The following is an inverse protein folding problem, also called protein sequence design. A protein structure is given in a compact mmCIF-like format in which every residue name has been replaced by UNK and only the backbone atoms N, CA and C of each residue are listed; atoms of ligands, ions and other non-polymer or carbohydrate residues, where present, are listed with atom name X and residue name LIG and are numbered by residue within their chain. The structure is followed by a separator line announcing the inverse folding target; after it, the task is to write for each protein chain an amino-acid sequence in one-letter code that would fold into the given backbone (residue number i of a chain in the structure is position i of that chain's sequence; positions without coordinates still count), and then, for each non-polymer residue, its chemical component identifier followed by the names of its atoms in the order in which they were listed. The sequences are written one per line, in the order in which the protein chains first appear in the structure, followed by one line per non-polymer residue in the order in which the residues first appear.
data_IF_942538910062
#
_entry.id   IF_942538910062
#
_cell.length_a   1.000
_cell.length_b   1.000
_cell.length_c   1.000
_cell.angle_alpha   90.00
_cell.angle_beta   90.00
_cell.angle_gamma   90.00
#
_symmetry.space_group_name_H-M   'P 1'
#
loop_
_entity.id
_entity.type
_entity.pdbx_description
1 polymer ?
#
# COMPACT_ATOMS: atom_id res chain seq x y z
N UNK A 1 -4.73 -28.30 42.59
CA UNK A 1 -3.94 -28.35 41.68
C UNK A 1 -4.05 -27.55 40.70
N UNK A 2 -3.88 -25.89 40.42
CA UNK A 2 -4.40 -25.42 38.94
C UNK A 2 -3.58 -23.98 39.08
N UNK A 3 -2.24 -24.37 39.49
CA UNK A 3 -1.58 -22.54 40.11
C UNK A 3 -0.22 -22.82 39.12
N UNK A 4 0.11 -23.54 38.03
CA UNK A 4 1.00 -23.82 37.85
C UNK A 4 1.64 -23.74 36.04
N UNK A 5 0.13 -23.19 35.38
CA UNK A 5 -0.31 -22.68 34.47
C UNK A 5 -0.23 -20.87 34.48
N UNK A 6 0.26 -19.78 35.19
CA UNK A 6 -0.23 -18.88 35.13
C UNK A 6 1.25 -18.41 34.91
N UNK A 7 1.56 -18.72 33.89
CA UNK A 7 2.86 -17.96 33.05
C UNK A 7 2.55 -16.29 33.20
N UNK A 8 3.44 -15.47 34.51
CA UNK A 8 3.72 -14.53 34.52
C UNK A 8 4.15 -13.56 33.77
N UNK A 9 3.46 -13.03 32.44
CA UNK A 9 3.70 -12.68 31.72
C UNK A 9 4.26 -10.67 31.77
N UNK A 10 6.08 -10.63 32.62
CA UNK A 10 6.41 -9.30 32.87
C UNK A 10 6.47 -8.16 32.00
N UNK A 11 5.75 -8.58 30.78
CA UNK A 11 5.87 -7.50 30.18
C UNK A 11 5.33 -7.70 29.22
N UNK A 12 3.71 -7.00 28.35
CA UNK A 12 3.44 -7.15 27.37
C UNK A 12 4.21 -6.07 26.02
N UNK A 13 5.18 -6.70 24.84
CA UNK A 13 5.59 -5.61 24.38
C UNK A 13 4.26 -4.79 23.19
N UNK A 14 4.51 -3.12 23.23
CA UNK A 14 3.90 -2.53 22.49
C UNK A 14 3.69 -3.06 20.97
N UNK A 15 2.33 -2.98 20.34
CA UNK A 15 2.45 -3.32 18.98
C UNK A 15 3.18 -2.54 18.11
N UNK A 16 3.18 -3.20 16.58
CA UNK A 16 4.13 -2.51 16.12
C UNK A 16 2.91 -1.73 15.58
N UNK A 17 3.02 -0.05 14.60
CA UNK A 17 2.54 0.46 14.01
C UNK A 17 1.71 0.15 12.82
N UNK A 18 2.58 -0.67 11.95
CA UNK A 18 2.00 -1.62 11.30
C UNK A 18 0.84 -2.79 11.32
N UNK A 19 0.95 -3.36 12.60
CA UNK A 19 -0.43 -4.02 13.02
C UNK A 19 -1.27 -2.98 14.01
N UNK A 20 -1.46 -1.55 13.83
CA UNK A 20 -2.18 -1.06 14.27
C UNK A 20 -3.18 -0.33 13.18
N UNK A 21 -2.52 -0.81 11.95
CA UNK A 21 -3.47 -0.62 10.90
C UNK A 21 -4.12 -1.49 9.78
N UNK A 22 -4.18 -2.48 10.81
CA UNK A 22 -4.84 -4.07 10.45
C UNK A 22 -6.64 -3.42 10.75
N UNK A 23 -7.11 -4.35 9.65
CA UNK A 23 -8.74 -3.98 9.74
C UNK A 23 -8.84 -4.69 11.37
N UNK A 24 -8.33 -5.48 11.98
CA UNK A 24 -8.81 -6.54 13.80
C UNK A 24 -8.32 -5.24 14.08
N UNK A 25 -6.97 -5.01 14.09
CA UNK A 25 -7.63 -3.75 15.28
C UNK A 25 -8.01 -2.89 14.83
N UNK A 26 -8.38 -2.02 14.09
CA UNK A 26 -8.90 -0.98 13.96
C UNK A 26 -10.52 -1.84 14.57
N UNK A 27 -10.64 -2.50 14.23
CA UNK A 27 -12.59 -3.14 14.55
C UNK A 27 -12.10 -3.11 16.16
N UNK A 28 -11.00 -3.44 16.79
CA UNK A 28 -10.54 -3.80 18.44
C UNK A 28 -10.88 -2.41 18.47
N UNK A 29 -10.48 -1.59 18.40
CA UNK A 29 -10.17 -0.20 19.41
C UNK A 29 -11.59 0.54 18.67
N UNK A 30 -12.45 0.04 17.78
CA UNK A 30 -13.72 0.90 17.41
C UNK A 30 -14.52 -0.02 18.76
N UNK A 31 -14.53 -1.33 18.92
CA UNK A 31 -15.09 -1.75 20.27
C UNK A 31 -15.15 -1.26 21.57
N UNK A 32 -13.34 -1.02 22.11
CA UNK A 32 -13.02 -0.81 22.99
C UNK A 32 -13.26 0.50 23.23
N UNK A 33 -13.78 1.46 22.74
CA UNK A 33 -13.78 3.08 22.67
C UNK A 33 -12.24 3.13 22.49
N UNK A 34 -11.14 2.91 21.98
CA UNK A 34 -10.26 3.58 21.90
C UNK A 34 -10.44 4.50 20.32
N UNK A 35 -9.73 5.78 20.93
CA UNK A 35 -9.65 6.82 19.52
C UNK A 35 -9.12 6.05 18.27
N UNK A 36 -10.16 6.03 17.40
CA UNK A 36 -9.46 5.72 16.19
C UNK A 36 -9.02 6.98 15.13
N UNK A 37 -7.80 7.15 14.39
CA UNK A 37 -7.72 8.19 13.63
C UNK A 37 -7.96 7.49 12.47
N UNK A 38 -8.54 8.72 12.11
CA UNK A 38 -9.13 8.69 10.39
C UNK A 38 -8.66 10.01 9.57
N UNK A 39 -8.01 9.74 8.41
CA UNK A 39 -7.56 10.51 7.57
C UNK A 39 -7.99 10.48 5.88
N UNK A 40 -8.20 11.54 5.18
CA UNK A 40 -8.74 11.38 4.35
C UNK A 40 -7.53 10.99 2.82
N UNK A 41 -7.26 10.19 2.20
CA UNK A 41 -6.02 9.87 1.30
C UNK A 41 -5.93 11.01 0.39
N UNK A 42 -4.57 11.23 0.27
CA UNK A 42 -4.40 12.03 -1.02
C UNK A 42 -5.01 12.14 -2.31
N UNK A 43 -5.70 12.45 -3.10
CA UNK A 43 -6.48 12.17 -4.21
C UNK A 43 -7.86 11.93 -3.99
N UNK A 44 -8.40 11.23 -2.83
CA UNK A 44 -9.98 10.83 -2.50
C UNK A 44 -10.74 11.66 -3.22
N UNK A 45 -11.81 10.96 -3.29
CA UNK A 45 -12.95 11.52 -4.08
C UNK A 45 -13.02 11.94 -5.55
N UNK A 46 -11.84 11.71 -6.27
CA UNK A 46 -11.85 12.41 -7.36
C UNK A 46 -12.24 11.24 -8.67
N UNK A 47 -12.28 11.67 -9.75
CA UNK A 47 -12.43 10.57 -10.83
C UNK A 47 -11.11 10.86 -11.66
N UNK A 48 -10.12 11.25 -11.42
CA UNK A 48 -8.56 11.89 -11.90
C UNK A 48 -8.11 10.60 -12.72
N UNK A 49 -8.89 10.62 -14.44
CA UNK A 49 -8.69 9.27 -15.27
C UNK A 49 -6.47 8.97 -15.20
N UNK A 50 -6.24 10.02 -15.15
CA UNK A 50 -4.79 10.43 -15.73
C UNK A 50 -3.95 10.74 -14.35
N UNK A 51 -3.28 9.82 -14.21
CA UNK A 51 -1.96 10.58 -12.58
C UNK A 51 -0.56 9.91 -13.15
N UNK A 52 0.12 10.54 -13.14
CA UNK A 52 1.45 10.69 -13.03
C UNK A 52 1.87 9.19 -12.48
N UNK A 53 2.79 8.32 -13.44
CA UNK A 53 3.18 7.23 -13.51
C UNK A 53 4.55 6.74 -12.66
N UNK A 54 5.62 8.18 -12.27
CA UNK A 54 6.09 7.97 -11.81
C UNK A 54 6.41 8.70 -10.61
N UNK A 55 7.18 9.07 -9.62
CA UNK A 55 7.01 9.82 -7.95
C UNK A 55 7.94 11.18 -8.47
N UNK A 56 6.88 12.08 -8.57
CA UNK A 56 7.38 13.36 -9.35
C UNK A 56 8.53 13.98 -8.30
N UNK A 57 8.31 13.57 -7.37
CA UNK A 57 9.35 14.24 -6.21
C UNK A 57 10.71 13.74 -6.02
N UNK A 58 10.54 12.33 -6.56
CA UNK A 58 11.78 11.78 -6.99
C UNK A 58 12.64 12.42 -8.53
N UNK A 59 11.28 12.32 -9.30
CA UNK A 59 12.08 12.98 -10.77
C UNK A 59 12.76 14.25 -10.30
N UNK A 60 12.06 15.45 -9.79
CA UNK A 60 12.45 16.55 -9.25
C UNK A 60 13.83 16.77 -8.81
N UNK A 61 14.38 15.85 -7.99
CA UNK A 61 15.63 15.38 -7.50
C UNK A 61 16.55 14.47 -8.50
N UNK A 62 16.29 13.91 -9.03
CA UNK A 62 17.15 13.14 -10.25
C UNK A 62 17.36 13.86 -11.12
N UNK A 63 18.68 15.14 -10.81
CA UNK A 63 19.24 16.05 -12.19
C UNK A 63 20.31 14.90 -13.30
N UNK A 64 20.64 14.22 -12.58
CA UNK A 64 21.66 13.26 -13.37
C UNK A 64 21.63 12.01 -13.85
N UNK A 65 20.36 11.50 -14.09
CA UNK A 65 19.70 10.42 -15.13
C UNK A 65 18.89 10.84 -16.27
N UNK A 66 19.34 11.08 -17.46
CA UNK A 66 18.87 11.62 -17.93
C UNK A 66 17.74 10.95 -19.33
N UNK A 67 17.79 9.40 -18.94
CA UNK A 67 17.11 8.36 -19.98
C UNK A 67 16.44 7.42 -19.15
N UNK A 68 14.82 7.39 -19.87
CA UNK A 68 13.52 6.79 -19.70
C UNK A 68 13.88 5.17 -20.08
N UNK A 69 13.60 4.27 -19.41
CA UNK A 69 13.43 2.97 -19.74
C UNK A 69 12.03 2.90 -20.78
N UNK A 70 12.27 2.38 -22.15
CA UNK A 70 11.66 2.28 -23.16
C UNK A 70 10.98 1.05 -22.45
N UNK A 71 9.43 0.56 -23.36
CA UNK A 71 9.03 -0.49 -23.69
C UNK A 71 10.04 -1.89 -24.32
N UNK A 72 9.95 -2.78 -24.39
CA UNK A 72 10.47 -3.81 -25.21
C UNK A 72 9.72 -4.38 -26.68
N UNK A 73 10.36 -4.88 -27.18
CA UNK A 73 9.94 -5.12 -28.99
C UNK A 73 8.64 -6.07 -28.65
N UNK A 74 8.73 -6.98 -27.95
CA UNK A 74 8.04 -8.16 -27.38
C UNK A 74 6.39 -7.40 -27.05
N UNK A 75 6.30 -6.75 -26.37
CA UNK A 75 4.68 -5.80 -25.78
C UNK A 75 4.30 -5.07 -27.35
N UNK A 76 5.47 -4.97 -28.20
CA UNK A 76 4.63 -4.15 -29.50
C UNK A 76 4.01 -5.18 -30.27
N UNK A 77 4.77 -6.13 -30.24
CA UNK A 77 4.20 -7.34 -31.17
C UNK A 77 3.07 -8.29 -30.92
N UNK A 78 2.86 -8.34 -29.66
CA UNK A 78 1.63 -9.30 -28.66
C UNK A 78 0.60 -7.85 -29.14
N UNK A 79 0.85 -6.78 -28.51
CA UNK A 79 -0.74 -5.63 -28.52
C UNK A 79 -1.07 -5.62 -30.09
N UNK A 80 -0.20 -5.67 -31.32
CA UNK A 80 -0.21 -5.79 -32.59
C UNK A 80 -1.49 -7.31 -32.93
N UNK A 81 -1.02 -7.95 -32.57
CA UNK A 81 -1.44 -9.28 -32.63
C UNK A 81 -2.89 -9.31 -31.60
N UNK A 82 -3.11 -8.67 -30.68
CA UNK A 82 -4.04 -9.01 -29.91
C UNK A 82 -5.39 -8.01 -30.71
N UNK A 83 -5.08 -7.10 -30.61
CA UNK A 83 -5.69 -5.56 -32.00
C UNK A 83 -5.72 -6.01 -33.77
N UNK A 84 -5.30 -7.37 -34.05
CA UNK A 84 -5.70 -7.76 -35.18
C UNK A 84 -6.95 -8.98 -35.35
N UNK A 85 -8.16 -8.40 -35.75
CA UNK A 85 -9.56 -9.37 -35.86
C UNK A 85 -8.94 -10.53 -36.41
N UNK A 86 -9.46 -12.16 -35.19
CA UNK A 86 -8.98 -13.42 -36.00
C UNK A 86 -10.33 -13.27 -36.81
N UNK A 87 -10.00 -13.74 -38.01
CA UNK A 87 -11.06 -14.41 -39.15
C UNK A 87 -11.22 -15.97 -38.50
#
# INVERSE_FOLDING_TARGET
MSDWDTVTVLRKKAPKASTLKTESAVNQARRTGVAVATEQKYGAGTNKQHIATKNTAKLDRETEELRHSKISLDVGKLSNRAAKPKD
#
